data_IF_340667752066
#
_entry.id   IF_340667752066
#
_cell.length_a   1.000
_cell.length_b   1.000
_cell.length_c   1.000
_cell.angle_alpha   90.00
_cell.angle_beta   90.00
_cell.angle_gamma   90.00
#
_symmetry.space_group_name_H-M   'P 1'
#
loop_
_entity.id
_entity.type
_entity.pdbx_description
1 polymer ?
#
# COMPACT_ATOMS: atom_id res chain seq x y z
N UNK A 1 -8.75 23.32 -9.18
CA UNK A 1 -9.84 22.33 -10.38
C UNK A 1 -10.99 23.00 -10.21
N UNK A 2 -11.29 23.27 -11.85
CA UNK A 2 -12.73 23.64 -12.55
C UNK A 2 -14.11 23.00 -11.59
N UNK A 3 -15.20 23.54 -11.21
CA UNK A 3 -16.31 23.40 -10.89
C UNK A 3 -17.14 22.04 -11.58
N UNK A 4 -16.92 22.16 -12.99
CA UNK A 4 -17.39 20.87 -13.52
C UNK A 4 -16.79 19.37 -13.41
N UNK A 5 -15.28 19.30 -13.32
CA UNK A 5 -14.60 18.55 -12.88
C UNK A 5 -15.18 18.05 -11.63
N UNK A 6 -14.97 18.57 -10.53
CA UNK A 6 -15.66 18.31 -8.89
C UNK A 6 -16.88 17.71 -9.24
N UNK A 7 -17.48 17.92 -10.10
CA UNK A 7 -19.16 17.97 -10.15
C UNK A 7 -19.21 16.32 -10.88
N UNK A 8 -18.09 15.74 -11.41
CA UNK A 8 -17.96 14.61 -12.31
C UNK A 8 -18.72 13.34 -11.32
N UNK A 9 -18.98 12.14 -11.74
CA UNK A 9 -19.75 11.48 -10.51
C UNK A 9 -17.97 10.16 -10.37
N UNK A 10 -17.33 10.69 -11.28
CA UNK A 10 -15.99 9.63 -10.83
C UNK A 10 -15.35 10.32 -9.72
N UNK A 11 -15.24 11.67 -9.96
CA UNK A 11 -14.43 12.16 -8.55
C UNK A 11 -15.15 12.41 -7.44
N UNK A 12 -16.75 12.54 -7.57
CA UNK A 12 -17.26 12.33 -6.34
C UNK A 12 -17.36 11.06 -5.71
N UNK A 13 -16.88 9.87 -6.05
CA UNK A 13 -16.85 8.63 -5.77
C UNK A 13 -15.23 8.54 -5.09
N UNK A 14 -14.69 9.53 -5.85
CA UNK A 14 -12.85 9.64 -5.09
C UNK A 14 -13.28 9.99 -3.86
N UNK A 15 -13.73 11.31 -3.98
CA UNK A 15 -14.22 12.07 -2.88
C UNK A 15 -14.69 11.46 -1.36
N UNK A 16 -15.67 10.39 -1.91
CA UNK A 16 -16.54 10.02 -1.10
C UNK A 16 -15.63 9.00 -0.43
N UNK A 17 -15.04 8.10 -1.19
CA UNK A 17 -14.07 6.93 -0.94
C UNK A 17 -12.49 7.48 0.31
N UNK A 18 -11.71 8.87 -0.20
CA UNK A 18 -10.96 9.73 0.17
C UNK A 18 -10.99 9.97 2.11
N UNK A 19 -12.25 9.82 1.97
CA UNK A 19 -13.43 10.91 2.92
C UNK A 19 -13.31 9.72 4.10
N UNK A 20 -13.84 8.61 3.66
CA UNK A 20 -13.84 7.38 4.25
C UNK A 20 -12.46 6.68 5.21
N UNK A 21 -11.82 6.62 4.12
CA UNK A 21 -10.38 6.01 4.39
C UNK A 21 -10.17 6.96 5.22
N UNK A 22 -9.61 7.93 5.34
CA UNK A 22 -9.08 9.23 5.91
C UNK A 22 -9.96 9.31 7.63
N UNK A 23 -11.28 9.07 7.52
CA UNK A 23 -11.87 8.96 8.65
C UNK A 23 -12.75 7.81 9.46
N UNK A 24 -11.31 6.69 9.15
CA UNK A 24 -11.81 5.62 9.31
C UNK A 24 -12.84 4.75 9.05
N UNK A 25 -13.52 5.16 8.41
CA UNK A 25 -14.97 4.55 8.42
C UNK A 25 -14.71 3.64 7.20
N UNK A 26 -14.96 2.30 8.01
CA UNK A 26 -15.06 0.92 7.07
C UNK A 26 -16.34 1.04 6.54
N UNK A 27 -17.33 1.41 6.96
CA UNK A 27 -19.34 1.08 6.76
C UNK A 27 -18.54 1.80 5.51
N UNK A 28 -18.48 3.37 5.57
CA UNK A 28 -18.89 3.94 4.70
C UNK A 28 -18.03 3.76 3.48
N UNK A 29 -16.73 2.99 3.26
CA UNK A 29 -15.83 2.86 2.79
C UNK A 29 -16.18 1.74 1.99
N UNK A 30 -16.52 0.35 2.48
CA UNK A 30 -17.22 -0.92 1.81
C UNK A 30 -18.64 -0.26 1.07
N UNK A 31 -19.33 0.74 1.26
CA UNK A 31 -20.69 1.59 0.84
C UNK A 31 -20.09 1.67 -0.62
N UNK A 32 -19.00 2.39 -0.51
CA UNK A 32 -18.65 3.03 -1.55
C UNK A 32 -18.40 2.10 -2.80
N UNK A 33 -17.22 1.14 -2.19
CA UNK A 33 -17.05 0.37 -2.93
C UNK A 33 -18.34 -0.88 -3.89
N UNK A 34 -19.58 -0.73 -2.67
CA UNK A 34 -20.07 -2.06 -3.50
C UNK A 34 -21.27 -0.99 -4.74
N UNK A 35 -21.27 0.25 -4.40
CA UNK A 35 -21.57 1.44 -5.65
C UNK A 35 -20.82 1.76 -6.41
N UNK A 36 -19.23 1.34 -6.79
CA UNK A 36 -18.41 1.47 -7.41
C UNK A 36 -18.15 0.86 -8.64
N UNK A 37 -17.90 0.81 -10.33
CA UNK A 37 -17.83 0.37 -11.32
C UNK A 37 -16.47 -1.09 -11.14
N UNK A 38 -16.39 -1.51 -11.86
CA UNK A 38 -14.68 -2.29 -11.72
C UNK A 38 -14.09 -1.49 -11.86
N UNK A 39 -13.67 -0.58 -12.45
CA UNK A 39 -12.45 0.01 -12.52
C UNK A 39 -12.35 0.57 -11.07
N UNK A 40 -13.50 1.36 -11.01
CA UNK A 40 -13.41 1.98 -9.66
C UNK A 40 -12.70 1.19 -8.17
N UNK A 41 -13.48 0.22 -8.60
CA UNK A 41 -13.42 -0.47 -7.14
C UNK A 41 -12.19 -1.56 -6.99
N UNK A 42 -11.58 -1.58 -8.16
CA UNK A 42 -10.44 -2.04 -8.65
C UNK A 42 -9.09 -1.38 -8.12
N UNK A 43 -9.07 -0.37 -8.42
CA UNK A 43 -8.69 0.72 -7.76
C UNK A 43 -8.40 0.65 -6.29
N UNK A 44 -9.82 0.80 -5.90
CA UNK A 44 -9.87 0.88 -4.32
C UNK A 44 -9.81 -0.29 -3.63
N UNK A 45 -9.90 -1.35 -3.87
CA UNK A 45 -8.88 -2.62 -3.91
C UNK A 45 -7.43 -2.93 -3.33
N UNK A 46 -6.50 -1.75 -3.15
CA UNK A 46 -5.36 -0.85 -2.95
C UNK A 46 -5.63 -1.04 -1.40
N UNK A 47 -6.64 -0.37 -1.11
CA UNK A 47 -6.86 0.41 0.57
C UNK A 47 -7.37 -1.34 1.77
N UNK A 48 -7.74 -1.74 0.61
CA UNK A 48 -8.85 -2.53 1.51
C UNK A 48 -7.77 -3.38 2.90
N UNK A 49 -6.72 -4.03 2.81
CA UNK A 49 -5.62 -4.67 3.69
C UNK A 49 -5.77 -3.23 5.23
N UNK A 50 -5.52 -2.41 4.48
CA UNK A 50 -5.55 -0.78 5.46
C UNK A 50 -6.92 -1.01 5.94
N UNK A 51 -8.00 -0.63 5.68
CA UNK A 51 -9.86 -0.45 6.03
C UNK A 51 -9.54 -1.58 6.84
N UNK A 52 -9.45 -2.53 6.37
CA UNK A 52 -9.65 -3.68 7.54
C UNK A 52 -9.27 -3.91 8.69
N UNK A 53 -7.61 -3.99 8.94
CA UNK A 53 -7.33 -3.71 9.70
C UNK A 53 -7.65 -2.00 10.84
N UNK A 54 -7.92 -0.98 10.03
CA UNK A 54 -7.97 -0.37 10.93
C UNK A 54 -10.01 -0.54 11.56
N UNK A 55 -10.57 -1.05 10.80
CA UNK A 55 -11.84 -1.63 10.96
C UNK A 55 -11.65 -2.71 12.19
N UNK A 56 -11.07 -3.24 12.61
CA UNK A 56 -10.52 -4.27 13.31
C UNK A 56 -9.30 -3.30 14.93
N UNK A 57 -9.06 -2.74 14.75
CA UNK A 57 -8.64 -1.79 15.38
C UNK A 57 -9.88 -0.94 16.01
N UNK A 58 -10.34 -0.29 15.48
CA UNK A 58 -11.82 -0.37 15.81
C UNK A 58 -12.47 -0.31 16.56
N UNK A 59 -13.18 -1.70 16.22
CA UNK A 59 -13.91 -3.05 16.64
C UNK A 59 -13.50 -3.14 17.92
N UNK A 60 -11.99 -3.36 17.98
CA UNK A 60 -11.12 -3.84 19.48
C UNK A 60 -11.79 -2.43 20.27
N UNK A 61 -11.49 -1.45 19.85
CA UNK A 61 -11.52 -0.33 20.96
C UNK A 61 -13.00 0.22 21.25
N UNK A 62 -13.98 -0.19 20.58
CA UNK A 62 -15.04 -0.15 20.85
C UNK A 62 -16.01 -1.37 21.62
N UNK A 63 -15.85 -2.41 21.31
CA UNK A 63 -16.99 -3.47 21.87
C UNK A 63 -15.80 -4.43 22.78
N UNK A 64 -14.38 -4.02 23.17
CA UNK A 64 -13.87 -5.28 24.02
C UNK A 64 -13.59 -4.86 25.27
N UNK A 65 -13.93 -5.74 26.10
CA UNK A 65 -14.36 -5.19 28.09
C UNK A 65 -12.18 -5.63 28.21
N UNK A 66 -12.30 -5.96 29.22
CA UNK A 66 -11.06 -6.28 29.95
C UNK A 66 -10.97 -7.81 29.66
N UNK A 67 -12.01 -8.36 29.67
CA UNK A 67 -11.43 -9.69 29.04
C UNK A 67 -11.85 -10.42 28.00
N UNK A 68 -11.52 -8.99 27.17
CA UNK A 68 -11.63 -9.40 25.55
C UNK A 68 -13.03 -9.86 25.20
N UNK A 69 -13.78 -9.89 23.89
CA UNK A 69 -14.74 -10.54 23.42
C UNK A 69 -14.53 -11.43 21.92
N UNK A 70 -15.21 -11.89 21.70
CA UNK A 70 -15.78 -12.69 20.68
C UNK A 70 -16.60 -12.58 19.83
N UNK A 71 -16.12 -12.39 18.58
CA UNK A 71 -17.05 -12.12 17.44
C UNK A 71 -16.52 -13.33 16.54
N UNK A 72 -18.79 -13.37 15.96
CA UNK A 72 -18.42 -14.10 14.52
C UNK A 72 -17.56 -13.88 13.86
N UNK A 73 -17.08 -14.95 13.03
CA UNK A 73 -16.01 -14.66 12.10
C UNK A 73 -16.90 -14.55 10.94
N UNK A 74 -18.53 -15.31 10.62
CA UNK A 74 -19.38 -14.80 9.93
C UNK A 74 -19.53 -13.43 9.61
N UNK A 75 -19.48 -12.91 10.78
CA UNK A 75 -20.02 -10.90 10.74
C UNK A 75 -18.92 -10.74 10.22
N UNK A 76 -17.43 -10.73 10.13
CA UNK A 76 -16.54 -10.05 9.97
C UNK A 76 -16.18 -10.34 8.80
N UNK A 77 -16.46 -11.49 8.43
CA UNK A 77 -16.62 -11.62 6.65
C UNK A 77 -17.11 -11.00 6.14
N UNK A 78 -18.43 -11.23 6.39
CA UNK A 78 -19.98 -10.13 5.80
C UNK A 78 -19.50 -8.66 6.09
N UNK A 79 -19.03 -7.93 7.27
CA UNK A 79 -18.48 -6.81 7.48
C UNK A 79 -17.56 -6.00 6.93
N UNK A 80 -16.32 -6.85 7.07
CA UNK A 80 -15.35 -6.26 6.00
C UNK A 80 -14.63 -6.59 4.58
N UNK A 81 -15.93 -7.67 3.56
CA UNK A 81 -16.40 -8.24 3.15
C UNK A 81 -15.27 -9.01 2.50
N UNK A 82 -14.49 -9.56 3.02
CA UNK A 82 -13.96 -11.09 2.77
C UNK A 82 -14.57 -12.13 2.21
N UNK A 83 -13.11 -12.94 1.16
CA UNK A 83 -14.03 -13.42 0.07
C UNK A 83 -14.09 -15.13 1.04
N UNK A 84 -13.89 -15.68 1.83
CA UNK A 84 -13.89 -17.03 2.62
C UNK A 84 -13.25 -16.66 4.19
N UNK A 85 -13.64 -18.14 4.30
CA UNK A 85 -13.10 -18.34 5.67
C UNK A 85 -11.97 -17.92 5.62
N UNK A 86 -11.00 -18.92 4.57
CA UNK A 86 -9.66 -19.25 4.79
C UNK A 86 -8.78 -17.58 4.24
N UNK A 87 -9.44 -17.03 3.29
CA UNK A 87 -9.29 -15.30 3.48
C UNK A 87 -9.05 -14.23 4.79
N UNK A 88 -10.01 -15.04 5.84
CA UNK A 88 -10.15 -13.99 7.17
C UNK A 88 -9.11 -14.76 8.11
N UNK A 89 -9.09 -15.80 8.14
CA UNK A 89 -8.23 -16.95 8.63
C UNK A 89 -6.90 -16.47 8.88
N UNK A 90 -6.53 -16.40 7.81
CA UNK A 90 -4.85 -15.84 7.29
C UNK A 90 -5.05 -14.40 7.34
N UNK A 91 -5.93 -13.37 7.53
CA UNK A 91 -5.33 -12.09 7.95
C UNK A 91 -5.69 -11.83 9.14
N UNK A 92 -6.24 -12.51 9.83
CA UNK A 92 -6.37 -12.74 11.68
C UNK A 92 -5.19 -13.13 11.88
N UNK A 93 -4.46 -14.25 11.27
CA UNK A 93 -3.19 -14.43 11.90
C UNK A 93 -2.37 -13.90 11.40
N UNK A 94 -2.13 -12.97 10.57
CA UNK A 94 -1.01 -11.85 9.82
C UNK A 94 -1.21 -10.67 11.14
N UNK A 95 -2.09 -10.58 11.79
CA UNK A 95 -2.39 -9.15 13.42
C UNK A 95 -2.21 -9.98 13.96
N UNK A 96 -2.04 -11.36 14.22
CA UNK A 96 -1.56 -11.85 15.78
C UNK A 96 -3.08 -12.04 16.69
N UNK A 97 -4.20 -12.08 15.98
CA UNK A 97 -5.30 -12.29 16.41
C UNK A 97 -6.03 -13.65 16.70
N UNK A 98 -6.36 -14.24 17.78
CA UNK A 98 -6.62 -15.52 18.29
C UNK A 98 -8.10 -15.56 17.80
N UNK A 99 -7.70 -17.10 17.09
CA UNK A 99 -9.34 -17.61 16.10
C UNK A 99 -9.47 -18.58 16.89
N UNK A 100 -10.70 -18.70 16.92
CA UNK A 100 -11.72 -20.00 17.35
C UNK A 100 -12.63 -20.49 16.58
N UNK A 101 -13.17 -22.10 16.82
CA UNK A 101 -13.89 -22.14 15.35
C UNK A 101 -14.92 -21.60 15.36
N UNK A 102 -15.25 -20.63 14.20
CA UNK A 102 -16.20 -19.65 13.85
C UNK A 102 -16.04 -18.72 14.63
N UNK A 103 -15.43 -18.07 15.58
CA UNK A 103 -15.08 -17.41 15.93
C UNK A 103 -13.87 -16.37 16.23
N UNK A 104 -14.05 -15.26 16.38
CA UNK A 104 -12.12 -14.22 16.12
C UNK A 104 -12.33 -13.95 17.46
N UNK A 105 -11.41 -13.64 18.52
CA UNK A 105 -10.87 -12.85 20.10
C UNK A 105 -10.36 -11.84 19.73
N UNK A 106 -11.14 -10.71 20.29
CA UNK A 106 -10.57 -9.58 20.18
C UNK A 106 -10.03 -9.04 21.51
N UNK A 107 -9.14 -8.19 21.94
CA UNK A 107 -8.39 -8.16 22.95
C UNK A 107 -7.87 -6.63 22.99
N UNK A 108 -8.00 -5.71 24.17
CA UNK A 108 -8.02 -4.29 24.31
C UNK A 108 -6.57 -4.08 23.98
N UNK A 109 -6.15 -3.78 22.89
CA UNK A 109 -4.64 -3.79 22.75
C UNK A 109 -4.54 -2.77 21.65
N UNK A 110 -2.70 -1.72 22.15
CA UNK A 110 -2.87 -1.14 21.57
C UNK A 110 -2.43 -0.76 20.21
N UNK A 111 -1.95 -2.12 20.10
CA UNK A 111 -1.13 -2.36 18.46
C UNK A 111 -1.94 -3.82 17.77
N UNK A 112 -2.48 -3.86 17.03
CA UNK A 112 -2.57 -4.91 16.16
C UNK A 112 -2.09 -4.64 14.70
N UNK A 113 -0.15 -4.73 15.10
CA UNK A 113 0.32 -4.43 13.65
C UNK A 113 0.84 -5.85 12.97
N UNK A 114 1.02 -6.14 11.73
CA UNK A 114 1.56 -7.72 11.34
C UNK A 114 2.81 -7.25 11.25
N UNK A 115 3.20 -8.51 11.47
CA UNK A 115 4.83 -8.62 11.74
C UNK A 115 5.58 -8.36 10.31
N UNK A 116 4.83 -8.73 9.04
CA UNK A 116 5.33 -8.44 7.50
C UNK A 116 4.41 -8.22 7.03
N UNK A 117 4.56 -8.04 5.33
CA UNK A 117 3.23 -7.67 4.38
C UNK A 117 2.93 -8.52 4.23
N UNK A 118 1.12 -8.24 4.31
CA UNK A 118 0.08 -8.48 4.76
C UNK A 118 -0.35 -9.61 2.99
N UNK A 119 -0.70 -10.58 3.51
CA UNK A 119 -1.41 -11.20 2.14
C UNK A 119 -2.23 -10.47 1.11
N UNK A 120 -2.16 -10.02 0.02
CA UNK A 120 -3.00 -9.66 -0.60
C UNK A 120 -3.69 -10.79 -1.73
N UNK A 121 -4.89 -10.72 -1.56
CA UNK A 121 -6.11 -11.61 -1.62
C UNK A 121 -7.21 -11.09 -3.16
N UNK A 122 -7.26 -11.94 -3.84
CA UNK A 122 -8.29 -11.15 -5.04
C UNK A 122 -9.79 -10.97 -4.03
N UNK A 123 -10.07 -10.05 -4.21
CA UNK A 123 -11.71 -9.62 -3.85
C UNK A 123 -12.80 -10.10 -4.56
N UNK A 124 -13.80 -10.97 -4.16
CA UNK A 124 -14.84 -11.54 -4.59
C UNK A 124 -15.91 -10.39 -5.01
N UNK A 125 -15.99 -9.43 -4.43
CA UNK A 125 -16.61 -8.42 -4.29
C UNK A 125 -16.20 -7.66 -5.43
N UNK A 126 -15.40 -7.20 -5.48
CA UNK A 126 -14.87 -6.55 -6.88
C UNK A 126 -14.79 -7.36 -7.97
N UNK A 127 -14.06 -9.03 -8.12
CA UNK A 127 -14.71 -9.70 -9.22
C UNK A 127 -16.06 -9.57 -9.47
N UNK A 128 -17.19 -9.88 -8.80
CA UNK A 128 -18.32 -9.86 -8.97
C UNK A 128 -18.42 -8.52 -9.79
N UNK A 129 -18.18 -7.59 -9.94
CA UNK A 129 -18.39 -6.32 -10.74
C UNK A 129 -18.30 -6.20 -12.18
N UNK A 130 -17.71 -7.67 -12.53
CA UNK A 130 -17.33 -7.76 -13.80
C UNK A 130 -18.34 -7.94 -14.49
N UNK A 131 -19.63 -9.05 -13.80
CA UNK A 131 -20.87 -9.41 -14.58
C UNK A 131 -20.65 -9.98 -15.88
N UNK A 132 -19.81 -11.57 -15.93
CA UNK A 132 -19.44 -11.57 -17.05
C UNK A 132 -18.43 -11.21 -18.19
N UNK A 133 -18.47 -9.73 -18.36
CA UNK A 133 -17.80 -9.25 -19.25
C UNK A 133 -16.55 -9.18 -19.41
N UNK A 134 -15.58 -9.46 -19.83
CA UNK A 134 -14.21 -9.50 -20.40
C UNK A 134 -13.43 -7.90 -19.78
N UNK A 135 -12.63 -8.28 -19.44
CA UNK A 135 -11.77 -6.53 -19.06
C UNK A 135 -11.27 -5.30 -20.15
N UNK A 136 -10.85 -6.55 -21.34
CA UNK A 136 -10.95 -6.10 -22.50
C UNK A 136 -12.52 -5.00 -22.85
N UNK A 137 -13.64 -5.86 -23.01
CA UNK A 137 -14.23 -4.90 -22.91
C UNK A 137 -15.01 -3.98 -21.90
N UNK A 138 -14.82 -3.92 -20.61
CA UNK A 138 -14.89 -3.39 -19.53
C UNK A 138 -13.43 -1.91 -19.88
N UNK A 139 -12.48 -1.99 -20.28
CA UNK A 139 -11.59 -1.05 -20.56
C UNK A 139 -12.23 -0.05 -22.05
N UNK A 140 -12.72 -0.94 -22.58
CA UNK A 140 -13.27 -0.57 -23.87
C UNK A 140 -14.46 0.83 -23.77
N UNK A 141 -15.06 0.37 -22.99
CA UNK A 141 -16.74 1.18 -22.30
C UNK A 141 -17.20 0.55 -23.04
N UNK A 142 -17.22 -0.76 -22.99
CA UNK A 142 -18.21 -1.74 -23.63
C UNK A 142 -18.29 -1.32 -25.31
N UNK A 143 -17.08 -0.64 -25.86
CA UNK A 143 -17.61 -0.96 -27.31
C UNK A 143 -16.52 -2.72 -27.94
N UNK A 144 -17.29 -3.07 -28.39
CA UNK A 144 -16.36 -4.49 -29.08
C UNK A 144 -15.24 -4.21 -29.46
N UNK A 145 -14.44 -4.89 -28.99
CA UNK A 145 -13.02 -5.01 -29.63
C UNK A 145 -13.27 -5.16 -31.18
N UNK A 146 -12.58 -4.40 -32.07
CA UNK A 146 -12.43 -4.18 -33.27
C UNK A 146 -12.38 -5.63 -33.88
N UNK A 147 -13.14 -6.47 -34.46
CA UNK A 147 -12.61 -7.83 -34.82
C UNK A 147 -11.97 -7.91 -36.35
N UNK A 148 -11.09 -6.92 -36.38
CA UNK A 148 -10.26 -6.98 -37.26
C UNK A 148 -8.64 -6.98 -36.76
N UNK A 149 -8.60 -8.19 -36.81
CA UNK A 149 -7.29 -9.10 -36.07
C UNK A 149 -6.33 -7.64 -36.80
N UNK A 150 -4.97 -7.41 -36.08
CA UNK A 150 -4.04 -6.39 -37.22
C UNK A 150 -3.27 -7.28 -38.15
N UNK A 151 -2.80 -7.83 -39.17
CA UNK A 151 -2.18 -7.94 -39.84
C UNK A 151 -0.84 -7.69 -39.88
N UNK A 152 0.36 -7.88 -39.16
CA UNK A 152 1.43 -7.34 -39.43
C UNK A 152 1.54 -7.54 -40.47
N UNK A 153 1.91 -5.93 -41.39
CA UNK A 153 2.53 -6.15 -42.84
C UNK A 153 4.31 -5.37 -42.46
N UNK A 154 4.69 -6.44 -43.11
CA UNK A 154 6.19 -6.69 -43.50
C UNK A 154 6.50 -5.29 -44.12
N UNK A 155 7.32 -4.45 -43.56
CA UNK A 155 8.06 -2.66 -43.73
C UNK A 155 9.36 -3.50 -44.27
N UNK A 156 8.97 -4.42 -45.17
CA UNK A 156 10.33 -4.87 -45.57
C UNK A 156 9.48 -6.03 -46.92
N UNK A 157 10.17 -5.57 -48.59
CA UNK A 157 9.53 -6.31 -49.28
C UNK A 157 9.95 -7.95 -49.21
N UNK A 158 9.96 -8.83 -50.49
CA UNK A 158 10.23 -9.66 -50.69
C UNK A 158 12.04 -10.12 -50.82
N UNK A 159 12.70 -8.66 -51.47
CA UNK A 159 13.86 -8.43 -51.39
C UNK A 159 14.52 -8.27 -49.92
N UNK A 160 13.78 -7.68 -49.21
CA UNK A 160 14.63 -7.44 -47.65
C UNK A 160 14.67 -5.87 -47.54
N UNK A 161 13.88 -5.06 -49.07
CA UNK A 161 14.43 -3.64 -49.12
C UNK A 161 12.74 -2.98 -47.89
N UNK A 162 13.01 -1.93 -47.41
CA UNK A 162 12.26 -1.04 -46.65
C UNK A 162 10.96 -0.56 -47.18
N UNK A 163 9.48 -0.61 -47.54
CA UNK A 163 8.65 -0.45 -48.26
C UNK A 163 7.77 0.92 -47.33
N UNK A 164 8.33 1.42 -46.55
CA UNK A 164 7.03 2.28 -45.59
C UNK A 164 7.54 3.05 -46.35
N UNK A 165 6.31 4.24 -45.40
CA UNK A 165 6.42 5.78 -45.80
C UNK A 165 7.78 6.57 -46.00
N UNK A 166 8.71 6.03 -45.70
CA UNK A 166 9.94 6.84 -46.19
C UNK A 166 10.88 5.73 -47.14
N UNK A 167 10.41 5.00 -47.73
CA UNK A 167 11.11 3.88 -48.82
C UNK A 167 11.47 5.10 -49.61
N UNK A 168 11.19 6.16 -50.09
CA UNK A 168 12.16 7.08 -50.96
C UNK A 168 12.97 7.98 -50.35
N UNK A 169 13.47 8.23 -48.99
CA UNK A 169 14.34 8.47 -48.54
C UNK A 169 15.64 7.97 -48.42
N UNK A 170 15.27 6.58 -48.74
CA UNK A 170 16.62 5.12 -49.00
C UNK A 170 17.48 5.15 -50.12
N UNK A 171 16.37 5.42 -51.28
CA UNK A 171 16.47 5.68 -52.74
C UNK A 171 17.37 6.88 -53.01
N UNK A 172 17.55 7.43 -52.27
CA UNK A 172 18.73 8.68 -52.63
C UNK A 172 20.27 8.12 -52.61
N UNK A 173 20.79 8.02 -53.77
CA UNK A 173 22.37 7.95 -53.45
C UNK A 173 22.89 9.05 -51.99
N UNK A 174 23.66 8.00 -51.74
CA UNK A 174 24.55 8.99 -50.36
C UNK A 174 25.03 10.15 -50.92
N UNK A 175 24.37 11.07 -50.87
CA UNK A 175 24.76 12.62 -50.41
C UNK A 175 24.87 12.67 -49.30
N UNK A 176 26.19 12.53 -48.67
CA UNK A 176 26.46 13.23 -46.93
C UNK A 176 25.90 14.24 -47.23
N UNK A 177 24.70 14.31 -47.01
CA UNK A 177 24.30 15.74 -46.31
C UNK A 177 23.75 15.92 -44.66
N UNK A 178 24.08 16.84 -44.11
CA UNK A 178 24.42 16.85 -42.59
C UNK A 178 23.34 16.79 -42.07
N UNK A 179 22.55 16.16 -40.45
CA UNK A 179 21.68 16.22 -40.61
C UNK A 179 20.43 17.51 -39.92
N UNK A 180 19.95 16.99 -41.09
CA UNK A 180 18.74 18.35 -41.47
C UNK A 180 17.26 17.42 -40.36
N UNK A 181 17.29 17.77 -39.71
CA UNK A 181 16.38 17.64 -38.64
C UNK A 181 14.87 17.88 -38.68
N UNK A 182 14.40 17.03 -39.50
CA UNK A 182 12.46 16.70 -39.05
C UNK A 182 11.76 16.57 -37.89
N UNK A 183 12.45 16.44 -36.97
CA UNK A 183 11.56 16.32 -35.87
C UNK A 183 11.23 17.53 -35.39
N UNK A 184 11.62 18.73 -35.60
CA UNK A 184 11.27 20.14 -35.46
C UNK A 184 9.49 20.39 -35.53
N UNK A 185 8.89 20.07 -36.20
CA UNK A 185 7.35 20.63 -36.74
C UNK A 185 6.32 20.90 -35.16
N UNK A 186 6.76 19.59 -34.77
CA UNK A 186 5.24 19.10 -34.02
C UNK A 186 6.01 19.86 -32.36
N UNK A 187 7.12 20.22 -32.40
CA UNK A 187 8.05 20.48 -31.06
C UNK A 187 8.32 21.66 -30.90
N UNK A 188 8.55 22.54 -32.49
CA UNK A 188 8.37 24.14 -32.39
C UNK A 188 7.15 25.07 -31.88
N UNK A 189 5.54 24.11 -32.40
CA UNK A 189 4.28 24.60 -32.53
C UNK A 189 3.98 24.65 -31.35
N UNK A 190 4.38 23.92 -30.28
CA UNK A 190 4.12 23.57 -28.60
C UNK A 190 4.91 24.64 -27.93
N UNK A 191 6.36 24.58 -28.55
CA UNK A 191 7.49 25.51 -27.52
C UNK A 191 6.48 27.06 -28.12
N UNK A 192 6.37 27.38 -29.59
CA UNK A 192 5.82 28.39 -29.88
C UNK A 192 4.28 28.70 -28.89
N UNK A 193 3.50 27.54 -28.86
CA UNK A 193 2.35 28.18 -27.93
C UNK A 193 2.59 28.34 -26.38
N UNK A 194 3.53 27.55 -26.29
CA UNK A 194 4.06 28.16 -24.49
C UNK A 194 4.48 29.65 -24.02
N UNK A 195 5.97 30.10 -25.37
CA UNK A 195 6.05 31.09 -25.23
C UNK A 195 5.13 32.26 -25.44
N UNK A 196 4.55 32.06 -26.45
CA UNK A 196 2.81 33.21 -26.29
C UNK A 196 1.97 32.93 -25.15
N UNK A 197 2.20 32.05 -24.44
CA UNK A 197 1.88 31.99 -22.41
C UNK A 197 2.23 32.48 -21.44
N UNK A 198 3.88 32.99 -21.91
CA UNK A 198 4.72 33.61 -21.02
C UNK A 198 5.70 32.47 -20.49
N UNK A 199 5.45 31.01 -20.92
CA UNK A 199 6.09 30.02 -20.22
C UNK A 199 7.97 29.50 -20.59
N UNK A 200 8.24 30.08 -20.66
CA UNK A 200 9.51 30.01 -21.25
C UNK A 200 10.22 28.40 -20.72
N UNK A 201 10.67 27.69 -21.47
CA UNK A 201 11.84 26.70 -21.06
C UNK A 201 12.21 26.95 -19.56
N UNK A 202 13.57 27.65 -19.53
CA UNK A 202 13.93 28.23 -18.05
C UNK A 202 13.44 28.20 -17.21
N UNK A 203 11.61 29.09 -17.24
CA UNK A 203 10.58 28.82 -16.26
C UNK A 203 10.04 27.51 -15.63
N UNK A 204 9.82 26.48 -16.53
CA UNK A 204 9.34 25.06 -16.61
C UNK A 204 10.67 24.74 -16.05
N UNK A 205 11.62 24.88 -16.09
CA UNK A 205 13.23 23.78 -15.65
C UNK A 205 13.46 24.42 -14.33
N UNK A 206 13.30 25.71 -14.02
CA UNK A 206 13.52 26.36 -12.85
C UNK A 206 11.90 25.98 -11.49
N UNK A 207 10.93 25.96 -11.99
CA UNK A 207 9.62 25.56 -11.45
C UNK A 207 9.41 23.99 -11.08
N UNK A 208 10.26 23.13 -11.95
CA UNK A 208 10.17 22.00 -12.01
C UNK A 208 11.33 21.38 -11.25
N UNK A 209 12.74 22.13 -10.83
CA UNK A 209 13.38 21.58 -10.41
C UNK A 209 13.49 21.98 -8.73
N UNK A 210 12.41 23.22 -8.59
CA UNK A 210 12.10 23.76 -7.28
C UNK A 210 11.14 22.88 -6.70
N UNK A 211 10.16 22.35 -7.14
CA UNK A 211 9.35 21.29 -7.02
C UNK A 211 9.80 19.87 -6.47
N UNK A 212 10.98 19.74 -6.98
CA UNK A 212 11.20 18.42 -6.82
C UNK A 212 12.30 18.41 -5.19
N UNK A 213 12.93 19.59 -5.55
CA UNK A 213 13.80 19.73 -4.14
C UNK A 213 13.08 20.34 -3.21
N UNK A 214 11.54 20.61 -3.16
CA UNK A 214 10.79 20.70 -1.78
C UNK A 214 10.30 19.48 -1.49
N UNK A 215 9.68 18.53 -2.81
CA UNK A 215 9.57 17.08 -2.54
C UNK A 215 10.62 16.00 -1.95
N UNK A 216 11.37 16.61 -2.28
CA UNK A 216 12.39 15.68 -1.72
C UNK A 216 13.04 15.81 -0.26
N UNK A 217 13.12 17.32 -0.14
CA UNK A 217 13.54 17.75 1.06
C UNK A 217 12.40 17.17 2.29
N UNK A 218 10.85 17.34 1.77
CA UNK A 218 9.68 16.80 2.60
C UNK A 218 9.81 15.59 3.23
N UNK A 219 10.50 14.59 1.95
CA UNK A 219 10.80 12.47 2.07
C UNK A 219 11.69 12.78 2.84
N UNK A 220 13.03 13.44 2.64
CA UNK A 220 14.04 13.40 3.67
C UNK A 220 13.56 13.35 5.27
N UNK A 221 12.47 14.65 5.42
CA UNK A 221 12.41 14.96 6.84
C UNK A 221 11.63 13.93 7.15
N UNK A 222 10.66 13.39 6.75
CA UNK A 222 9.40 12.23 6.95
C UNK A 222 10.61 10.91 7.36
N UNK A 223 11.21 10.77 6.62
CA UNK A 223 12.08 9.55 6.86
C UNK A 223 13.25 9.47 7.88
N UNK A 224 13.55 10.46 7.87
CA UNK A 224 14.43 10.76 9.22
C UNK A 224 13.94 10.95 10.65
N UNK A 225 12.52 11.36 10.56
CA UNK A 225 11.71 11.26 11.62
C UNK A 225 11.52 10.36 12.10
N UNK A 226 11.56 9.18 11.40
CA UNK A 226 10.44 7.73 11.54
C UNK A 226 12.02 6.80 12.09
N UNK A 227 13.39 7.39 11.34
CA UNK A 227 14.61 6.85 11.90
C UNK A 227 15.04 7.31 13.69
N UNK A 228 14.41 8.69 13.63
CA UNK A 228 14.98 8.68 14.99
C UNK A 228 13.74 8.31 16.00
N UNK A 229 12.59 8.04 15.77
CA UNK A 229 11.55 7.41 16.20
C UNK A 229 11.80 6.02 16.86
N UNK A 230 12.39 5.42 15.76
CA UNK A 230 12.71 4.27 15.71
C UNK A 230 14.32 3.96 16.89
N UNK A 231 15.15 4.49 17.03
CA UNK A 231 16.32 5.14 17.48
C UNK A 231 15.75 5.37 19.18
N UNK A 232 14.92 6.56 19.13
CA UNK A 232 14.36 6.51 20.61
C UNK A 232 14.03 5.22 21.58
N UNK A 233 13.19 4.47 20.48
CA UNK A 233 12.24 3.42 21.42
C UNK A 233 13.43 2.00 21.40
N UNK A 234 14.29 1.95 20.61
CA UNK A 234 15.83 0.85 20.38
C UNK A 234 16.61 1.48 21.86
N UNK A 235 16.50 2.76 22.44
CA UNK A 235 17.03 2.93 23.64
C UNK A 235 16.62 2.80 24.72
N UNK A 236 15.29 3.29 25.06
CA UNK A 236 13.86 3.09 25.82
C UNK A 236 14.26 1.29 25.80
N UNK A 237 14.29 0.76 25.16
CA UNK A 237 14.05 -0.98 25.23
C UNK A 237 15.00 -1.34 25.75
N UNK A 238 16.65 -0.81 25.49
CA UNK A 238 17.43 -0.81 26.42
C UNK A 238 17.99 -1.01 27.72
N UNK A 239 17.39 0.36 27.95
CA UNK A 239 17.41 1.02 29.51
C UNK A 239 16.35 0.44 30.34
N UNK A 240 15.33 -0.29 30.08
CA UNK A 240 14.33 -1.27 30.49
C UNK A 240 14.72 -2.73 30.82
N UNK A 241 15.97 -3.27 29.55
CA UNK A 241 15.95 -4.03 29.61
C UNK A 241 17.17 -4.34 30.56
N UNK A 242 18.43 -3.33 31.04
CA UNK A 242 19.31 -3.21 31.99
C UNK A 242 18.56 -3.23 33.28
N UNK A 243 17.42 -2.43 33.96
CA UNK A 243 16.91 -1.93 35.01
C UNK A 243 16.09 -3.94 35.11
N UNK A 244 15.64 -4.45 34.77
CA UNK A 244 14.99 -5.45 34.81
C UNK A 244 16.01 -6.72 35.53
N UNK A 245 17.31 -6.88 34.60
CA UNK A 245 18.27 -7.47 34.63
C UNK A 245 19.07 -7.31 36.01
N UNK A 246 19.48 -6.10 36.22
CA UNK A 246 19.98 -5.88 37.39
C UNK A 246 19.03 -6.03 38.81
N UNK A 247 17.61 -5.98 39.14
CA UNK A 247 16.91 -6.20 39.70
C UNK A 247 16.38 -7.49 39.74
N UNK A 248 16.51 -8.08 39.07
CA UNK A 248 16.60 -9.64 38.90
C UNK A 248 17.47 -10.40 39.43
N UNK A 249 19.19 -10.33 38.55
CA UNK A 249 20.06 -11.00 39.12
C UNK A 249 20.59 -10.61 40.34
N UNK A 250 20.76 -9.37 40.73
CA UNK A 250 20.64 -9.42 41.96
C UNK A 250 20.23 -10.09 43.37
N UNK A 251 18.70 -9.96 43.11
CA UNK A 251 17.82 -10.74 43.66
C UNK A 251 17.68 -11.91 43.76
N UNK A 252 18.28 -12.51 42.80
CA UNK A 252 18.51 -14.03 42.18
C UNK A 252 20.43 -14.56 43.15
N UNK A 253 20.66 -13.73 42.43
CA UNK A 253 22.28 -13.81 43.45
C UNK A 253 22.41 -13.86 45.14
N UNK A 254 21.39 -13.30 45.67
CA UNK A 254 21.61 -13.00 46.91
C UNK A 254 20.65 -14.17 47.70
N UNK A 255 19.40 -14.64 47.24
CA UNK A 255 18.97 -15.39 47.12
C UNK A 255 19.87 -16.83 47.28
N UNK A 256 20.42 -17.23 45.95
CA UNK A 256 21.40 -18.52 46.26
C UNK A 256 22.57 -18.13 47.25
N UNK A 257 23.28 -17.20 47.21
CA UNK A 257 24.30 -17.04 48.22
C UNK A 257 24.09 -16.91 50.06
N UNK A 258 22.78 -16.58 50.43
CA UNK A 258 21.79 -16.41 51.06
C UNK A 258 21.77 -18.44 51.70
N UNK A 259 21.08 -19.41 50.51
CA UNK A 259 20.75 -20.42 50.94
C UNK A 259 22.26 -21.61 50.87
N UNK A 260 23.43 -20.94 50.20
CA UNK A 260 24.25 -21.94 49.97
C UNK A 260 24.93 -21.15 51.62
N UNK A 261 25.23 -20.36 52.02
CA UNK A 261 25.78 -19.89 53.69
C UNK A 261 25.05 -20.58 54.86
N UNK A 262 23.90 -20.74 54.49
CA UNK A 262 22.55 -21.52 55.30
C UNK A 262 22.94 -23.16 55.57
N UNK A 263 23.10 -23.53 54.40
CA UNK A 263 23.73 -25.11 53.90
C UNK A 263 25.25 -25.33 54.89
N UNK A 264 26.00 -24.21 54.55
CA UNK A 264 27.23 -23.96 55.10
C UNK A 264 27.22 -24.03 56.66
N UNK A 265 26.50 -23.33 56.85
CA UNK A 265 26.45 -23.30 58.73
C UNK A 265 25.81 -24.64 59.39
N UNK A 266 24.61 -25.05 58.58
CA UNK A 266 24.20 -26.62 59.12
C UNK A 266 24.99 -27.46 58.94
N UNK A 267 25.74 -27.77 57.94
CA UNK A 267 26.97 -28.63 57.50
C UNK A 267 27.91 -28.47 58.78
N UNK A 268 28.43 -27.27 59.17
CA UNK A 268 29.06 -27.13 60.46
C UNK A 268 28.46 -27.52 61.73
N UNK A 269 27.44 -27.70 61.92
CA UNK A 269 26.79 -27.64 63.32
C UNK A 269 26.79 -29.12 63.31
N UNK A 270 26.23 -30.08 61.99
CA UNK A 270 26.21 -31.63 62.15
C UNK A 270 27.91 -32.04 62.15
N UNK A 271 29.11 -31.23 62.08
CA UNK A 271 30.09 -31.57 62.35
C UNK A 271 30.45 -31.63 63.84
N UNK A 272 30.00 -30.94 64.37
CA UNK A 272 30.33 -30.21 65.57
C UNK A 272 29.44 -31.24 67.29
N UNK A 273 28.24 -32.49 66.46
CA UNK A 273 27.37 -32.89 67.15
C UNK A 273 28.50 -34.73 67.01
#
# INVERSE_FOLDING_TARGET
>A
MRTETRASPSVQVAVKAFSAVHSNNYARFFNVVKKATYLQAAILHRYFGQVRKQAIQTMARAYTTTKGTSIPLQDIIRTLQFSSITETNTFCAELMISTKPNNIELYRTESYEPEGSMSVFRSGLVSSKMADRSLGAIIAHGRAPSDQLHQPISSFDADGRYVGKYSALLDSPDVVEQPQRDSQDLSQEVISKLEAAGISNMMVKLVTKQLLLEITGEMVVQVSQEVIRATDLVKASTEVAHEVLQQHVEAEVMTICGEVIREELLSKQRHLE
#
